data_IF_420253474164
#
_entry.id   IF_420253474164
#
_cell.length_a   1.000
_cell.length_b   1.000
_cell.length_c   1.000
_cell.angle_alpha   90.00
_cell.angle_beta   90.00
_cell.angle_gamma   90.00
#
_symmetry.space_group_name_H-M   'P 1'
#
loop_
_entity.id
_entity.type
_entity.pdbx_description
1 polymer ?
#
# COMPACT_ATOMS: atom_id res chain seq x y z
N UNK A 1 7.39 -13.63 -26.89
CA UNK A 1 7.28 -13.26 -25.26
C UNK A 1 7.43 -11.64 -24.43
N UNK A 2 6.60 -11.06 -24.53
CA UNK A 2 6.78 -9.69 -24.16
C UNK A 2 7.01 -9.49 -22.75
N UNK A 3 7.80 -8.90 -22.24
CA UNK A 3 8.70 -8.74 -20.64
C UNK A 3 7.67 -7.80 -20.21
N UNK A 4 7.07 -8.34 -19.05
CA UNK A 4 5.92 -7.40 -17.97
C UNK A 4 6.65 -5.69 -18.01
N UNK A 5 5.69 -5.06 -18.81
CA UNK A 5 5.90 -3.51 -18.19
C UNK A 5 5.46 -3.66 -16.51
N UNK A 6 6.65 -2.83 -16.22
CA UNK A 6 7.16 -2.75 -14.83
C UNK A 6 5.99 -2.57 -13.84
N UNK A 7 5.59 -3.61 -13.17
CA UNK A 7 4.57 -3.52 -11.96
C UNK A 7 4.65 -2.29 -11.61
N UNK A 8 3.07 -1.40 -11.65
CA UNK A 8 2.88 -0.66 -10.27
C UNK A 8 3.62 -0.46 -9.09
N UNK A 9 4.33 0.78 -9.04
CA UNK A 9 4.85 0.99 -7.45
C UNK A 9 3.99 0.84 -6.37
N UNK A 10 2.51 0.14 -6.50
CA UNK A 10 1.78 -0.09 -5.66
C UNK A 10 2.70 -1.26 -4.70
N UNK A 11 1.53 -1.21 -3.39
CA UNK A 11 1.96 -2.41 -2.52
C UNK A 11 1.13 -1.62 -1.64
N UNK A 12 0.21 -2.91 -1.39
CA UNK A 12 -0.90 -3.66 -0.23
C UNK A 12 -0.39 -3.70 1.06
N UNK A 13 -0.56 -2.72 2.07
CA UNK A 13 0.54 -2.71 3.22
C UNK A 13 -0.75 -3.82 4.27
N UNK A 14 -0.34 -4.46 4.86
CA UNK A 14 -1.00 -5.46 5.70
C UNK A 14 -0.42 -5.30 7.10
N UNK A 15 -1.65 -4.30 8.07
CA UNK A 15 -0.88 -4.29 9.53
C UNK A 15 -1.17 -5.10 10.62
N UNK A 16 -0.79 -5.81 10.76
CA UNK A 16 -1.34 -6.77 11.88
C UNK A 16 -0.94 -6.07 13.38
N UNK A 17 -1.87 -6.87 14.60
CA UNK A 17 -1.55 -6.78 16.31
C UNK A 17 -0.59 -7.53 16.31
N UNK A 18 0.75 -6.73 16.72
CA UNK A 18 1.76 -7.96 17.15
C UNK A 18 1.32 -8.80 18.62
N UNK A 19 0.65 -7.85 19.94
CA UNK A 19 0.05 -8.50 20.65
C UNK A 19 -0.92 -9.87 20.79
N UNK A 20 -1.92 -9.76 19.43
CA UNK A 20 -2.41 -10.91 19.15
C UNK A 20 -2.03 -12.03 19.12
N UNK A 21 -0.58 -12.42 18.94
CA UNK A 21 0.14 -13.94 18.35
C UNK A 21 1.13 -14.18 19.89
N UNK A 22 1.75 -12.53 20.95
CA UNK A 22 2.60 -12.72 21.49
C UNK A 22 1.93 -12.65 23.25
N UNK A 23 0.75 -12.28 22.83
CA UNK A 23 -0.04 -11.89 24.23
C UNK A 23 -1.08 -12.59 24.44
N UNK A 24 -2.38 -12.70 23.27
CA UNK A 24 -3.38 -12.91 23.30
C UNK A 24 -3.30 -14.90 22.63
N UNK A 25 -1.92 -14.97 22.20
CA UNK A 25 -1.89 -16.54 21.67
C UNK A 25 -2.48 -16.62 20.36
N UNK A 26 -3.10 -15.85 19.40
CA UNK A 26 -3.65 -16.44 18.04
C UNK A 26 -2.90 -17.32 17.59
N UNK A 27 -3.71 -18.10 16.90
CA UNK A 27 -2.79 -19.33 16.36
C UNK A 27 -2.50 -18.19 14.22
N UNK A 28 -1.33 -19.01 13.61
CA UNK A 28 -1.10 -17.94 12.11
C UNK A 28 -2.17 -18.67 11.32
N UNK A 29 -3.07 -19.62 11.64
CA UNK A 29 -4.09 -19.66 10.40
C UNK A 29 -5.12 -18.94 10.78
N UNK A 30 -5.96 -18.46 11.41
CA UNK A 30 -6.87 -17.34 11.87
C UNK A 30 -6.48 -15.88 11.14
N UNK A 31 -4.97 -15.94 11.95
CA UNK A 31 -4.07 -14.50 10.78
C UNK A 31 -4.15 -14.22 9.57
N UNK A 32 -3.70 -15.76 9.29
CA UNK A 32 -3.95 -15.12 7.59
C UNK A 32 -5.32 -15.32 7.05
N UNK A 33 -6.08 -15.92 7.44
CA UNK A 33 -7.87 -15.36 6.96
C UNK A 33 -7.88 -14.50 6.96
N UNK A 34 -8.13 -13.59 8.55
CA UNK A 34 -8.69 -12.43 8.53
C UNK A 34 -7.62 -11.38 7.61
N UNK A 35 -6.02 -11.50 7.43
CA UNK A 35 -5.39 -10.72 6.31
C UNK A 35 -6.17 -11.28 5.16
N UNK A 36 -6.50 -11.90 4.73
CA UNK A 36 -7.15 -12.92 3.21
C UNK A 36 -8.40 -11.40 2.88
N UNK A 37 -9.21 -11.85 4.19
CA UNK A 37 -10.32 -11.01 4.50
C UNK A 37 -10.44 -9.55 4.18
N UNK A 38 -9.74 -8.90 4.82
CA UNK A 38 -9.29 -7.52 5.25
C UNK A 38 -8.50 -6.95 3.69
N UNK A 39 -7.98 -7.78 2.84
CA UNK A 39 -7.37 -7.57 1.54
C UNK A 39 -8.78 -7.01 0.51
N UNK A 40 -8.91 -8.24 0.76
CA UNK A 40 -10.39 -8.54 -0.11
C UNK A 40 -11.43 -7.55 -0.03
N UNK A 41 -11.73 -6.88 1.06
CA UNK A 41 -12.84 -5.79 1.80
C UNK A 41 -11.93 -4.55 1.15
N UNK A 42 -10.50 -4.46 1.45
CA UNK A 42 -10.10 -2.84 0.64
C UNK A 42 -10.21 -2.73 -0.61
N UNK A 43 -9.97 -3.96 -1.80
CA UNK A 43 -10.28 -3.96 -2.95
C UNK A 43 -11.63 -3.73 -3.06
N UNK A 44 -12.85 -4.52 -2.74
CA UNK A 44 -13.80 -3.82 -3.13
C UNK A 44 -14.65 -2.64 -2.27
N UNK A 45 -14.16 -2.16 -1.41
CA UNK A 45 -14.43 -1.01 -0.79
C UNK A 45 -13.83 0.38 -1.72
N UNK A 46 -12.64 0.52 -1.97
CA UNK A 46 -12.10 1.17 -2.89
C UNK A 46 -12.15 0.78 -4.63
N UNK A 47 -12.80 -0.13 -5.21
CA UNK A 47 -12.97 -0.42 -6.72
C UNK A 47 -12.40 0.51 -7.58
N UNK A 48 -13.42 1.46 -7.01
CA UNK A 48 -13.68 2.75 -8.10
C UNK A 48 -12.23 3.23 -7.61
N UNK A 49 -11.52 3.53 -7.15
CA UNK A 49 -10.28 4.32 -6.69
C UNK A 49 -9.14 4.16 -7.29
N UNK A 50 -8.36 4.95 -8.65
CA UNK A 50 -7.23 5.31 -9.55
C UNK A 50 -6.20 4.00 -9.14
N UNK A 51 -5.95 4.02 -7.82
CA UNK A 51 -4.88 2.67 -7.44
C UNK A 51 -5.17 1.62 -6.97
N UNK A 52 -6.36 1.92 -6.75
CA UNK A 52 -7.02 0.11 -7.14
C UNK A 52 -6.55 -0.74 -8.05
N UNK A 53 -7.64 0.27 -9.09
CA UNK A 53 -7.73 0.02 -10.48
C UNK A 53 -6.46 -0.23 -10.62
N UNK A 54 -5.19 0.60 -11.31
CA UNK A 54 -4.16 0.19 -11.01
C UNK A 54 -3.10 -0.78 -10.81
N UNK A 55 -3.28 -1.55 -9.73
CA UNK A 55 -2.90 -2.59 -8.44
C UNK A 55 -3.02 -3.49 -9.37
N UNK A 56 -4.87 -3.59 -9.94
CA UNK A 56 -5.20 -5.23 -10.19
C UNK A 56 -5.09 -5.08 -11.80
N UNK A 57 -5.46 -4.25 -12.69
CA UNK A 57 -5.20 -4.39 -13.68
C UNK A 57 -3.74 -3.67 -14.55
N UNK A 58 -2.78 -3.45 -13.84
CA UNK A 58 -1.78 -2.68 -14.54
C UNK A 58 -2.18 -2.14 -15.62
N UNK A 59 -0.47 -1.48 -16.73
CA UNK A 59 -0.98 -1.10 -17.90
C UNK A 59 -1.36 -2.12 -19.00
N UNK A 60 -0.74 -3.45 -18.81
CA UNK A 60 -0.84 -4.64 -20.05
C UNK A 60 -1.97 -5.36 -19.08
N UNK A 61 -3.35 -4.78 -18.25
CA UNK A 61 -4.13 -5.81 -18.10
C UNK A 61 -3.99 -6.91 -17.42
N UNK A 62 -2.97 -7.00 -16.63
CA UNK A 62 -2.56 -8.19 -16.07
C UNK A 62 -1.66 -8.16 -14.65
N UNK A 63 -1.96 -6.29 -13.95
CA UNK A 63 -1.68 -5.99 -12.78
C UNK A 63 -1.78 -6.96 -11.48
N UNK A 64 -3.26 -8.11 -11.67
CA UNK A 64 -3.31 -8.83 -10.67
C UNK A 64 -1.93 -10.49 -10.32
N UNK A 65 -1.44 -10.53 -11.44
CA UNK A 65 -0.02 -11.59 -11.69
C UNK A 65 1.14 -10.68 -10.99
N UNK A 66 1.49 -9.30 -11.20
CA UNK A 66 2.32 -8.57 -10.33
C UNK A 66 2.35 -7.93 -8.75
N UNK A 67 1.33 -8.24 -8.16
CA UNK A 67 0.74 -7.51 -7.27
C UNK A 67 1.47 -7.86 -5.93
N UNK A 68 2.02 -6.72 -5.22
CA UNK A 68 2.56 -7.32 -3.97
C UNK A 68 2.12 -6.36 -2.62
N UNK A 69 2.27 -7.61 -2.03
CA UNK A 69 1.36 -7.19 -0.09
C UNK A 69 2.91 -7.21 0.70
N UNK A 70 2.88 -6.51 1.64
CA UNK A 70 4.02 -6.48 2.62
C UNK A 70 2.89 -6.57 3.77
N UNK A 71 3.58 -7.35 4.72
CA UNK A 71 2.90 -7.32 6.08
C UNK A 71 4.08 -6.58 7.04
N UNK A 72 3.19 -5.91 7.81
CA UNK A 72 3.71 -4.38 8.94
C UNK A 72 3.10 -4.67 9.89
N UNK A 73 3.17 -4.60 11.09
CA UNK A 73 2.95 -4.22 12.25
C UNK A 73 2.50 -3.34 13.14
N UNK A 74 2.06 -3.73 14.42
CA UNK A 74 1.67 -2.58 15.15
C UNK A 74 1.70 -3.40 16.60
N UNK A 75 2.46 -2.76 17.92
CA UNK A 75 2.57 -3.00 19.08
C UNK A 75 0.95 -3.39 19.62
N UNK A 76 0.01 -2.86 19.65
CA UNK A 76 -1.21 -2.74 20.45
C UNK A 76 -2.41 -2.54 19.23
N UNK A 77 -3.50 -2.41 20.09
CA UNK A 77 -4.69 -1.90 19.62
C UNK A 77 -4.53 -0.10 19.51
N UNK A 78 -3.75 0.43 20.53
CA UNK A 78 -3.70 1.82 20.69
C UNK A 78 -3.19 1.89 19.72
N UNK A 79 -1.50 1.25 19.08
CA UNK A 79 -0.72 1.87 18.63
C UNK A 79 -1.78 1.98 16.66
N UNK A 80 -2.43 1.10 16.91
CA UNK A 80 -3.03 0.63 15.71
C UNK A 80 -4.05 1.80 15.42
N UNK A 81 -4.76 1.98 16.25
CA UNK A 81 -5.92 3.68 16.62
C UNK A 81 -5.52 4.86 16.77
N UNK A 82 -4.13 5.00 16.53
CA UNK A 82 -3.33 6.04 16.58
C UNK A 82 -3.05 6.25 15.24
N UNK A 83 -2.64 4.77 14.64
CA UNK A 83 -2.01 4.98 13.27
C UNK A 83 -3.18 5.81 12.36
N UNK A 84 -4.33 5.07 12.50
CA UNK A 84 -5.92 5.49 11.66
C UNK A 84 -6.26 6.90 11.87
N UNK A 85 -5.98 7.33 13.02
CA UNK A 85 -6.13 8.47 13.34
C UNK A 85 -5.12 9.89 12.19
N UNK A 86 -3.67 9.27 12.44
CA UNK A 86 -2.83 9.70 11.67
C UNK A 86 -3.52 9.81 10.33
N UNK A 87 -3.59 8.57 9.74
CA UNK A 87 -4.48 8.47 8.08
C UNK A 87 -5.21 9.49 7.69
N UNK A 88 -6.04 9.24 8.64
CA UNK A 88 -7.41 10.19 8.74
C UNK A 88 -6.73 11.76 8.50
N UNK A 89 -5.91 12.07 8.89
CA UNK A 89 -5.63 13.28 8.87
C UNK A 89 -4.48 14.04 8.13
N UNK A 90 -4.67 12.80 6.92
CA UNK A 90 -3.48 13.25 5.54
C UNK A 90 -4.69 13.99 4.48
N UNK A 91 -3.91 14.82 3.54
CA UNK A 91 -4.81 14.95 2.57
C UNK A 91 -3.48 15.34 1.96
N UNK A 92 -3.56 14.29 0.14
CA UNK A 92 -4.81 13.40 -0.16
C UNK A 92 -4.86 12.16 0.70
N UNK A 93 -5.99 11.92 0.91
CA UNK A 93 -6.49 10.68 2.29
C UNK A 93 -5.76 9.35 1.52
N UNK A 94 -5.11 8.50 2.13
CA UNK A 94 -4.69 6.78 1.77
C UNK A 94 -5.92 6.03 1.70
N UNK A 95 -6.37 5.41 1.08
CA UNK A 95 -7.17 4.23 1.28
C UNK A 95 -6.86 3.37 2.13
N UNK A 96 -7.78 3.40 2.74
CA UNK A 96 -7.25 1.76 4.54
C UNK A 96 -8.85 1.53 4.49
N UNK A 97 -8.64 0.52 5.19
CA UNK A 97 -9.71 -0.36 5.72
C UNK A 97 -9.26 -0.93 7.43
N UNK A 98 -10.24 -0.91 7.78
CA UNK A 98 -9.93 -1.62 9.30
C UNK A 98 -11.08 -2.72 9.61
N UNK A 99 -10.73 -3.72 9.13
CA UNK A 99 -11.49 -4.79 9.77
C UNK A 99 -11.52 -5.39 10.75
N UNK A 100 -12.91 -5.67 11.04
CA UNK A 100 -13.42 -5.64 12.27
C UNK A 100 -14.00 -7.18 12.44
N UNK A 101 -13.71 -8.53 12.85
CA UNK A 101 -14.53 -9.13 12.72
C UNK A 101 -15.35 -9.96 14.02
N UNK A 102 -16.35 -10.20 14.63
CA UNK A 102 -17.05 -10.51 15.73
C UNK A 102 -16.26 -11.86 15.98
N UNK A 103 -15.94 -12.77 17.15
CA UNK A 103 -15.97 -11.41 18.22
C UNK A 103 -14.11 -11.20 18.23
N UNK A 104 -13.82 -9.46 18.12
CA UNK A 104 -12.89 -8.47 18.25
C UNK A 104 -11.58 -9.24 17.63
N UNK A 105 -11.46 -8.81 16.43
CA UNK A 105 -9.71 -8.65 16.43
C UNK A 105 -10.23 -7.43 14.88
N UNK A 106 -9.21 -6.06 15.06
CA UNK A 106 -9.61 -5.25 14.51
C UNK A 106 -7.54 -5.67 13.57
N UNK A 107 -8.09 -5.50 12.71
CA UNK A 107 -6.34 -5.72 11.16
C UNK A 107 -7.29 -4.25 10.50
N UNK A 108 -5.48 -3.63 10.37
CA UNK A 108 -5.67 -3.01 8.77
C UNK A 108 -5.25 -3.26 7.71
N UNK A 109 -5.57 -2.25 6.98
CA UNK A 109 -4.56 -2.31 5.39
C UNK A 109 -5.00 -1.01 5.34
N UNK A 110 -3.96 -0.78 4.46
CA UNK A 110 -3.40 0.31 3.44
C UNK A 110 -2.68 0.40 2.54
N UNK A 111 -3.74 0.91 1.44
CA UNK A 111 -2.49 0.59 -0.15
C UNK A 111 -1.98 2.10 -0.35
N UNK A 112 -0.70 2.10 -0.11
CA UNK A 112 0.15 2.96 -0.21
C UNK A 112 0.95 2.77 -1.58
N UNK A 113 1.18 4.11 -2.34
CA UNK A 113 2.21 3.93 -3.15
C UNK A 113 3.88 3.77 -2.47
N UNK A 114 4.49 3.07 -3.19
CA UNK A 114 6.13 2.67 -2.75
C UNK A 114 6.99 3.73 -2.70
N UNK A 115 7.27 3.94 -1.93
CA UNK A 115 8.26 5.23 -1.41
C UNK A 115 9.39 4.59 -1.71
N UNK A 116 10.04 4.95 -2.69
CA UNK A 116 11.16 4.37 -3.23
C UNK A 116 12.54 5.19 -2.02
N UNK A 117 13.50 5.10 -1.81
CA UNK A 117 14.16 5.77 -0.11
C UNK A 117 14.35 7.47 -0.99
N UNK A 118 13.99 8.24 -0.14
CA UNK A 118 14.11 9.48 -0.24
C UNK A 118 13.53 10.47 -1.49
N UNK A 119 12.80 10.87 -0.78
CA UNK A 119 11.93 11.89 -1.54
C UNK A 119 12.01 12.33 -3.08
N UNK A 120 11.23 12.50 -3.67
CA UNK A 120 11.48 13.02 -4.89
C UNK A 120 9.62 12.83 -5.30
N UNK A 121 9.00 14.29 -5.33
CA UNK A 121 8.09 14.95 -6.58
C UNK A 121 8.70 15.43 -7.38
N UNK A 122 8.81 15.16 -8.48
CA UNK A 122 8.23 15.46 -9.98
C UNK A 122 8.05 14.78 -10.72
N UNK A 123 6.83 15.11 -12.08
CA UNK A 123 6.34 14.37 -13.08
C UNK A 123 6.28 15.52 -14.48
N UNK A 124 7.64 16.14 -13.56
CA UNK A 124 7.83 17.16 -15.25
C UNK A 124 8.96 16.50 -15.87
N UNK A 125 8.49 16.17 -17.28
CA UNK A 125 9.49 16.37 -18.42
C UNK A 125 9.94 15.17 -19.16
N UNK A 126 8.60 14.49 -19.88
CA UNK A 126 9.21 13.66 -20.91
C UNK A 126 8.05 14.05 -21.74
N UNK A 127 8.89 14.45 -22.34
CA UNK A 127 8.37 15.45 -24.77
C UNK A 127 9.00 14.02 -25.43
N UNK A 128 7.71 13.76 -26.22
CA UNK A 128 8.11 12.44 -27.06
C UNK A 128 8.97 12.49 -28.02
N UNK A 129 10.23 12.97 -27.93
CA UNK A 129 11.44 13.68 -28.67
C UNK A 129 12.79 13.20 -27.86
N UNK A 130 13.70 11.88 -27.82
CA UNK A 130 15.05 12.02 -27.29
C UNK A 130 15.73 12.37 -27.45
N UNK A 131 16.19 13.66 -26.81
CA UNK A 131 17.37 14.54 -27.47
C UNK A 131 18.01 14.62 -26.07
N UNK A 132 18.96 14.07 -25.88
CA UNK A 132 19.57 14.65 -24.42
C UNK A 132 20.30 16.30 -24.59
N UNK A 133 19.67 17.08 -23.92
CA UNK A 133 20.24 18.42 -23.72
C UNK A 133 21.48 18.08 -22.58
N UNK A 134 22.53 18.11 -22.51
CA UNK A 134 24.00 18.72 -21.62
C UNK A 134 23.68 19.97 -20.94
N UNK A 135 23.53 19.99 -19.46
CA UNK A 135 23.79 21.26 -18.73
C UNK A 135 24.50 21.24 -17.13
N UNK A 136 25.49 20.93 -17.59
CA UNK A 136 25.92 21.04 -15.78
C UNK A 136 25.56 22.90 -15.14
N UNK A 137 25.77 22.57 -13.90
CA UNK A 137 25.45 23.75 -12.85
C UNK A 137 25.03 23.65 -11.92
N UNK A 138 26.37 23.44 -11.16
CA UNK A 138 26.21 24.10 -9.29
C UNK A 138 26.54 25.02 -9.83
N UNK A 139 25.68 25.79 -8.18
CA UNK A 139 25.81 26.59 -7.70
C UNK A 139 25.08 26.95 -6.31
N UNK A 140 26.06 26.82 -5.42
CA UNK A 140 26.05 26.96 -3.78
C UNK A 140 25.11 28.57 -3.66
N UNK A 141 24.27 28.90 -2.57
CA UNK A 141 24.72 29.89 -1.89
C UNK A 141 24.13 29.47 -0.63
#
# INVERSE_FOLDING_TARGET
MTTPKTSSNLVMQIILRRDLMTTHGWPLGPMMAQSAHAATAVLHVYRDHPNVKTYLEGEDGIGFLGMRKVVMETADEDSLRSLVSKLDSLSPKIPYHMWIEQPYVPLMLSLTKYLKNGGEMDDSGIDEQGKHSNGFGFDSQ
#
